data_IF_839299287796
#
_entry.id   IF_839299287796
#
_cell.length_a   1.000
_cell.length_b   1.000
_cell.length_c   1.000
_cell.angle_alpha   90.00
_cell.angle_beta   90.00
_cell.angle_gamma   90.00
#
_symmetry.space_group_name_H-M   'P 1'
#
loop_
_entity.id
_entity.type
_entity.pdbx_description
1 polymer ?
#
# COMPACT_ATOMS: atom_id res chain seq x y z
N UNK A 1 67.78 -52.54 83.93
CA UNK A 1 69.08 -52.35 84.56
C UNK A 1 68.97 -50.82 84.61
N UNK A 2 69.20 -50.35 85.93
CA UNK A 2 69.67 -49.26 86.37
C UNK A 2 69.26 -48.12 85.70
N UNK A 3 68.22 -47.22 85.44
CA UNK A 3 68.21 -45.85 86.55
C UNK A 3 69.69 -44.86 86.84
N UNK A 4 69.13 -43.55 86.37
CA UNK A 4 68.81 -42.72 87.21
C UNK A 4 69.45 -41.20 86.89
N UNK A 5 68.46 -40.03 86.83
CA UNK A 5 68.54 -38.70 87.14
C UNK A 5 69.80 -37.51 86.00
N UNK A 6 69.53 -36.20 85.50
CA UNK A 6 68.44 -35.35 86.36
C UNK A 6 69.03 -34.17 85.16
N UNK A 7 67.53 -33.11 85.08
CA UNK A 7 67.98 -32.03 85.05
C UNK A 7 68.38 -30.74 84.47
N UNK A 8 68.13 -29.53 83.76
CA UNK A 8 67.89 -28.23 84.13
C UNK A 8 69.44 -27.83 83.93
N UNK A 9 68.96 -26.55 82.86
CA UNK A 9 68.83 -25.26 83.05
C UNK A 9 70.22 -24.30 82.17
N UNK A 10 69.85 -23.05 81.53
CA UNK A 10 70.56 -21.85 81.07
C UNK A 10 71.13 -21.40 81.77
N UNK A 11 72.74 -20.76 81.18
CA UNK A 11 73.08 -19.62 81.27
C UNK A 11 74.10 -18.85 80.73
N UNK A 12 75.04 -17.94 79.89
CA UNK A 12 75.38 -17.27 80.25
C UNK A 12 77.25 -17.51 79.33
N UNK A 13 77.54 -16.63 78.63
CA UNK A 13 79.06 -15.89 78.62
C UNK A 13 79.93 -16.11 79.28
N UNK A 14 81.18 -15.75 78.72
CA UNK A 14 82.53 -14.66 78.89
C UNK A 14 84.00 -15.72 79.77
N UNK A 15 84.70 -16.04 78.89
CA UNK A 15 86.15 -15.63 79.56
C UNK A 15 87.05 -14.90 78.18
N UNK A 16 87.18 -13.84 78.50
CA UNK A 16 88.22 -13.31 79.73
C UNK A 16 90.06 -13.98 79.24
N UNK A 17 90.50 -13.30 78.28
CA UNK A 17 91.59 -12.23 78.89
C UNK A 17 93.03 -12.74 79.66
N UNK A 18 94.32 -12.07 78.72
CA UNK A 18 95.44 -11.56 79.36
C UNK A 18 96.57 -11.58 78.35
N UNK A 19 97.57 -10.83 78.81
CA UNK A 19 97.25 -9.27 78.49
C UNK A 19 98.78 -8.99 78.01
N UNK A 20 99.26 -7.63 77.94
CA UNK A 20 100.39 -7.02 78.37
C UNK A 20 101.50 -6.24 76.97
N UNK A 21 101.33 -5.08 76.09
CA UNK A 21 101.87 -4.07 76.39
C UNK A 21 103.40 -3.63 75.51
N UNK A 22 103.05 -2.70 74.66
CA UNK A 22 104.54 -1.50 74.72
C UNK A 22 105.18 -1.70 73.58
N UNK A 23 105.30 -1.34 72.43
CA UNK A 23 105.93 0.32 72.58
C UNK A 23 106.44 0.16 70.67
N UNK A 24 106.05 1.72 70.54
CA UNK A 24 106.71 2.62 69.63
C UNK A 24 106.51 2.39 68.45
N UNK A 25 105.92 3.40 67.04
CA UNK A 25 106.01 4.15 66.19
C UNK A 25 107.20 3.97 65.07
N UNK A 26 106.75 3.52 63.91
CA UNK A 26 106.86 4.59 63.29
C UNK A 26 106.98 4.20 61.28
N UNK A 27 106.36 4.90 60.60
CA UNK A 27 106.27 4.51 59.16
C UNK A 27 105.31 4.36 58.34
N UNK A 28 104.26 4.62 58.15
CA UNK A 28 103.38 5.82 57.55
C UNK A 28 103.66 5.39 56.23
N UNK A 29 103.40 4.32 55.12
CA UNK A 29 103.45 3.61 53.90
C UNK A 29 102.25 3.13 53.42
N UNK A 30 102.42 2.03 54.20
CA UNK A 30 101.24 1.12 54.02
C UNK A 30 99.63 1.19 54.29
N UNK A 31 99.47 2.23 55.04
CA UNK A 31 97.67 2.68 55.57
C UNK A 31 97.34 3.40 54.47
N UNK A 32 98.50 4.15 53.83
CA UNK A 32 98.19 5.21 52.38
C UNK A 32 97.67 4.21 51.27
N UNK A 33 98.52 3.37 51.07
CA UNK A 33 98.72 2.49 49.99
C UNK A 33 96.92 1.61 50.04
N UNK A 34 96.94 1.15 51.49
CA UNK A 34 95.43 0.84 51.54
C UNK A 34 94.36 1.30 51.35
N UNK A 35 93.87 2.65 52.48
CA UNK A 35 93.10 3.73 51.80
C UNK A 35 92.96 4.37 50.45
N UNK A 36 94.15 4.38 49.27
CA UNK A 36 93.91 4.78 47.96
C UNK A 36 93.41 3.37 47.34
N UNK A 37 93.39 2.31 47.94
CA UNK A 37 92.84 1.42 47.45
C UNK A 37 90.88 1.06 47.33
N UNK A 38 91.23 1.38 48.77
CA UNK A 38 89.77 1.41 48.76
C UNK A 38 88.63 2.90 48.40
N UNK A 39 89.64 4.31 48.12
CA UNK A 39 89.06 4.82 47.37
C UNK A 39 89.00 4.65 45.89
N UNK A 40 89.83 4.15 45.11
CA UNK A 40 89.78 3.49 44.02
C UNK A 40 88.47 2.40 43.91
N UNK A 41 88.46 1.77 44.42
CA UNK A 41 87.30 0.77 44.98
C UNK A 41 86.46 1.28 44.71
N UNK A 42 85.80 2.07 45.74
CA UNK A 42 84.85 3.34 45.78
C UNK A 42 84.43 3.92 44.67
N UNK A 43 85.43 4.56 44.04
CA UNK A 43 85.09 5.27 42.48
C UNK A 43 84.48 4.50 41.58
N UNK A 44 84.82 3.62 41.21
CA UNK A 44 84.74 2.30 40.67
C UNK A 44 83.26 2.16 40.88
N UNK A 45 83.06 1.71 42.42
CA UNK A 45 81.31 1.27 42.57
C UNK A 45 80.65 2.55 41.89
N UNK A 46 81.00 3.56 42.69
CA UNK A 46 80.08 4.93 42.24
C UNK A 46 80.00 4.99 40.51
N UNK A 47 81.26 5.06 39.78
CA UNK A 47 81.40 4.96 38.49
C UNK A 47 80.29 4.17 37.89
N UNK A 48 80.37 2.88 38.02
CA UNK A 48 79.33 1.98 37.87
C UNK A 48 78.11 2.32 38.01
N UNK A 49 77.23 2.19 39.77
CA UNK A 49 75.99 2.53 39.84
C UNK A 49 75.90 4.03 39.06
N UNK A 50 76.42 5.13 38.60
CA UNK A 50 76.27 6.49 37.84
C UNK A 50 76.22 5.90 36.56
N UNK A 51 77.11 4.86 35.62
CA UNK A 51 76.75 4.48 34.38
C UNK A 51 74.97 3.81 34.23
N UNK A 52 75.30 2.79 35.35
CA UNK A 52 74.22 1.95 35.47
C UNK A 52 72.43 3.31 35.51
N UNK A 53 72.60 4.13 36.30
CA UNK A 53 71.84 5.38 36.89
C UNK A 53 71.33 5.82 35.65
N UNK A 54 72.42 6.35 34.76
CA UNK A 54 72.11 7.26 33.28
C UNK A 54 71.75 6.38 32.29
N UNK A 55 72.30 4.98 32.30
CA UNK A 55 71.59 4.24 31.71
C UNK A 55 69.77 3.78 31.57
N UNK A 56 69.68 3.41 33.14
CA UNK A 56 68.07 3.44 33.51
C UNK A 56 67.48 4.54 33.18
N UNK A 57 67.90 5.29 33.80
CA UNK A 57 66.66 7.17 33.09
C UNK A 57 67.24 7.24 31.64
N UNK A 58 68.08 6.54 30.62
CA UNK A 58 67.72 6.66 29.54
C UNK A 58 66.51 5.78 28.98
N UNK A 59 66.85 4.49 29.89
CA UNK A 59 65.82 3.35 29.00
C UNK A 59 64.33 3.88 29.42
N UNK A 60 64.33 3.96 30.90
CA UNK A 60 62.70 4.94 31.55
C UNK A 60 62.41 6.13 30.63
N UNK A 61 63.22 6.63 29.98
CA UNK A 61 62.94 8.05 29.07
C UNK A 61 62.11 7.58 27.85
N UNK A 62 63.29 6.31 27.30
CA UNK A 62 62.56 5.84 25.59
C UNK A 62 61.44 5.20 25.79
N UNK A 63 61.14 4.28 26.98
CA UNK A 63 59.84 3.72 27.09
C UNK A 63 59.20 4.57 27.32
N UNK A 64 59.07 5.83 28.17
CA UNK A 64 57.68 7.05 28.44
C UNK A 64 57.73 7.75 27.22
N UNK A 65 58.34 7.91 26.14
CA UNK A 65 58.69 8.71 24.75
C UNK A 65 57.31 7.49 24.05
N UNK A 66 57.91 6.33 24.24
CA UNK A 66 56.99 4.97 23.56
C UNK A 66 55.67 5.11 23.56
N UNK A 67 55.61 5.05 25.28
CA UNK A 67 54.09 4.88 25.97
C UNK A 67 53.16 6.18 25.14
N UNK A 68 53.87 7.04 25.32
CA UNK A 68 53.59 8.89 24.81
C UNK A 68 53.06 8.51 23.64
N UNK A 69 53.58 8.46 22.39
CA UNK A 69 53.32 7.89 21.25
C UNK A 69 52.18 6.85 20.58
N UNK A 70 52.11 5.76 21.71
CA UNK A 70 50.98 4.84 21.59
C UNK A 70 49.69 5.93 22.04
N UNK A 71 50.17 6.09 23.39
CA UNK A 71 48.69 6.48 23.67
C UNK A 71 48.35 7.90 22.74
N UNK A 72 48.81 8.46 21.76
CA UNK A 72 48.82 9.80 21.34
C UNK A 72 47.94 8.89 19.68
N UNK A 73 48.12 8.31 19.27
CA UNK A 73 47.57 6.91 18.34
C UNK A 73 46.72 6.79 18.79
N UNK A 74 46.80 6.14 20.49
CA UNK A 74 45.10 5.63 20.51
C UNK A 74 43.89 6.82 20.72
N UNK A 75 43.67 7.85 20.64
CA UNK A 75 43.56 8.82 20.87
C UNK A 75 43.09 9.56 19.68
N UNK A 76 43.63 9.76 18.82
CA UNK A 76 43.78 10.10 17.10
C UNK A 76 42.62 8.36 16.80
N UNK A 77 42.97 7.17 16.80
CA UNK A 77 41.83 6.29 16.76
C UNK A 77 40.53 6.70 17.23
N UNK A 78 40.57 6.98 18.46
CA UNK A 78 39.00 7.19 19.36
C UNK A 78 38.49 8.33 18.48
N UNK A 79 39.06 9.35 18.31
CA UNK A 79 38.41 10.55 17.21
C UNK A 79 38.02 10.53 16.00
N UNK A 80 38.52 9.49 15.82
CA UNK A 80 38.61 9.17 14.14
C UNK A 80 37.12 7.81 14.72
N UNK A 81 37.08 7.17 15.25
CA UNK A 81 35.83 6.12 15.84
C UNK A 81 34.33 7.05 15.80
N UNK A 82 34.81 7.89 16.91
CA UNK A 82 33.73 9.07 17.60
C UNK A 82 33.38 9.61 16.26
N UNK A 83 34.20 10.37 15.45
CA UNK A 83 33.75 11.09 13.77
C UNK A 83 32.36 9.74 13.65
N UNK A 84 33.30 8.62 13.10
CA UNK A 84 32.60 7.35 12.38
C UNK A 84 31.04 6.92 12.96
N UNK A 85 30.74 6.96 14.37
CA UNK A 85 29.89 6.94 14.97
C UNK A 85 28.68 7.93 14.58
N UNK A 86 28.82 9.29 14.98
CA UNK A 86 27.93 10.01 14.33
C UNK A 86 27.86 9.77 13.43
N UNK A 87 28.81 9.69 12.38
CA UNK A 87 27.96 9.37 10.88
C UNK A 87 27.16 8.22 10.52
N UNK A 88 27.61 7.25 11.31
CA UNK A 88 26.90 5.83 11.36
C UNK A 88 25.33 6.20 12.00
N UNK A 89 25.42 7.50 13.20
CA UNK A 89 24.04 7.14 13.44
C UNK A 89 22.98 7.83 12.61
N UNK A 90 23.66 8.75 12.17
CA UNK A 90 22.67 9.44 10.90
C UNK A 90 22.43 8.53 9.39
N UNK A 91 23.61 7.56 9.19
CA UNK A 91 23.11 6.80 8.21
C UNK A 91 21.77 5.42 8.97
N UNK A 92 22.12 5.39 9.86
CA UNK A 92 21.41 3.69 10.53
C UNK A 92 19.99 4.51 10.38
N UNK A 93 19.76 6.03 10.67
CA UNK A 93 18.54 6.64 10.86
C UNK A 93 18.06 7.09 9.30
N UNK A 94 18.71 6.78 8.03
CA UNK A 94 18.11 6.95 6.55
C UNK A 94 17.80 5.35 6.24
N UNK A 95 18.40 4.52 6.12
CA UNK A 95 18.52 3.00 6.26
C UNK A 95 16.93 2.53 7.10
N UNK A 96 16.60 3.06 7.82
CA UNK A 96 15.37 2.45 8.74
C UNK A 96 14.62 3.36 7.90
N UNK A 97 14.33 4.82 7.58
CA UNK A 97 13.66 5.64 6.86
C UNK A 97 13.27 4.86 5.74
N UNK A 98 14.17 4.12 5.30
CA UNK A 98 14.26 3.74 3.73
C UNK A 98 13.38 2.29 4.18
N UNK A 99 13.12 1.68 5.18
CA UNK A 99 12.82 0.16 5.26
C UNK A 99 14.43 -0.72 5.10
N UNK A 100 15.51 -0.76 5.46
CA UNK A 100 16.27 -1.32 5.14
C UNK A 100 17.10 -1.79 6.93
N UNK A 101 18.57 -2.79 6.69
CA UNK A 101 18.62 -3.77 7.70
C UNK A 101 19.81 -2.98 8.63
N UNK A 102 20.11 -2.70 9.85
CA UNK A 102 21.20 -1.93 10.77
C UNK A 102 21.26 -3.25 11.89
N UNK A 103 21.51 -3.96 11.47
CA UNK A 103 21.73 -5.11 12.65
C UNK A 103 23.47 -5.40 12.80
N UNK A 104 23.56 -5.75 11.58
CA UNK A 104 25.01 -5.90 10.93
C UNK A 104 26.01 -4.64 11.69
N UNK A 105 26.27 -3.53 11.28
CA UNK A 105 26.54 -2.42 11.76
C UNK A 105 26.38 -1.69 12.78
N UNK A 106 25.45 -2.12 13.82
CA UNK A 106 25.30 -2.00 14.89
C UNK A 106 26.13 -3.03 15.98
N UNK A 107 26.09 -4.39 15.26
CA UNK A 107 26.86 -5.19 15.85
C UNK A 107 28.41 -4.95 15.89
N UNK A 108 28.95 -4.57 14.69
CA UNK A 108 30.09 -4.16 14.18
C UNK A 108 31.02 -2.87 15.10
N UNK A 109 30.07 -1.84 15.68
CA UNK A 109 30.01 -1.02 16.19
C UNK A 109 30.42 -1.28 17.92
N UNK A 110 29.18 -2.44 18.08
CA UNK A 110 29.67 -2.83 20.12
C UNK A 110 31.20 -3.31 20.15
N UNK A 111 31.23 -4.17 18.52
CA UNK A 111 32.54 -4.69 19.04
C UNK A 111 33.89 -3.75 19.02
N UNK A 112 34.20 -2.56 17.99
CA UNK A 112 35.00 -1.65 18.02
C UNK A 112 35.06 -0.65 19.28
N UNK A 113 33.62 -0.06 19.85
CA UNK A 113 33.65 0.46 21.38
C UNK A 113 34.23 -0.77 22.26
N UNK A 114 33.87 -2.04 22.27
CA UNK A 114 34.38 -2.46 23.00
C UNK A 114 36.48 -2.60 23.63
N UNK A 115 36.02 -2.95 22.27
CA UNK A 115 38.10 -2.97 21.96
C UNK A 115 38.94 -2.47 22.18
N UNK A 116 38.09 -1.17 21.75
CA UNK A 116 38.68 0.75 22.14
C UNK A 116 39.42 0.73 23.39
N UNK A 117 38.05 0.28 24.31
CA UNK A 117 37.95 0.09 25.99
C UNK A 117 39.16 -0.65 26.20
N UNK A 118 39.12 -1.59 25.59
CA UNK A 118 40.23 -2.16 26.43
C UNK A 118 41.67 -1.71 26.29
N UNK A 119 41.94 -1.32 25.00
CA UNK A 119 43.07 -1.23 24.71
C UNK A 119 43.25 0.33 24.92
N UNK A 120 42.78 1.31 25.94
CA UNK A 120 42.85 2.24 26.56
C UNK A 120 43.48 1.85 27.81
N UNK A 121 42.39 0.87 28.29
CA UNK A 121 42.44 0.58 30.14
C UNK A 121 43.99 -0.35 30.28
N UNK A 122 44.79 -0.81 29.05
CA UNK A 122 46.51 -1.47 29.12
C UNK A 122 46.86 -0.53 28.91
N UNK A 123 47.18 1.32 29.43
CA UNK A 123 48.17 2.08 29.46
C UNK A 123 49.02 2.13 27.75
N UNK A 124 48.54 2.39 26.88
CA UNK A 124 49.16 2.36 25.33
C UNK A 124 49.37 0.69 25.12
N UNK A 125 48.02 0.63 24.42
CA UNK A 125 47.69 -1.31 24.02
C UNK A 125 48.99 -1.30 22.88
N UNK A 126 49.72 -2.56 22.76
CA UNK A 126 50.77 -3.14 22.28
C UNK A 126 50.71 -2.39 21.16
N UNK A 127 51.90 -2.71 20.25
CA UNK A 127 51.21 -2.08 18.42
C UNK A 127 50.97 -3.41 18.00
N UNK A 128 50.96 -4.39 18.54
CA UNK A 128 49.71 -5.52 17.45
C UNK A 128 48.47 -4.86 17.81
N UNK A 129 48.14 -4.29 19.23
CA UNK A 129 46.56 -4.11 19.46
C UNK A 129 46.25 -2.65 18.30
N UNK A 130 46.70 -2.17 18.67
CA UNK A 130 46.88 -0.65 18.06
C UNK A 130 46.70 -1.17 16.16
N UNK A 131 47.22 -2.25 15.56
CA UNK A 131 46.90 -2.88 14.28
C UNK A 131 45.93 -3.30 14.01
N UNK A 132 45.79 -4.00 14.91
CA UNK A 132 44.20 -4.73 14.70
C UNK A 132 42.64 -3.74 14.86
N UNK A 133 42.81 -2.46 15.38
CA UNK A 133 42.21 -1.29 15.98
C UNK A 133 41.80 -0.94 14.34
N UNK A 134 43.09 -0.25 13.43
CA UNK A 134 43.42 0.09 12.52
C UNK A 134 42.58 -0.68 11.55
N UNK A 135 43.09 -1.94 11.57
CA UNK A 135 42.48 -3.36 10.50
C UNK A 135 40.80 -2.89 10.77
N UNK A 136 40.30 -3.19 11.62
CA UNK A 136 39.01 -2.93 12.05
C UNK A 136 38.28 -1.88 11.44
N UNK A 137 38.49 -0.40 12.21
CA UNK A 137 38.50 0.78 11.33
C UNK A 137 38.25 0.70 10.04
N UNK A 138 38.91 0.43 10.00
CA UNK A 138 38.99 0.20 7.83
C UNK A 138 37.94 -0.76 7.17
N UNK A 139 37.74 -1.75 7.66
CA UNK A 139 36.43 -2.68 7.44
C UNK A 139 35.60 -2.11 7.67
N UNK A 140 35.16 -1.41 8.83
CA UNK A 140 34.09 -0.45 9.59
C UNK A 140 33.72 0.70 8.48
N UNK A 141 34.75 1.51 7.45
CA UNK A 141 34.71 2.49 7.03
C UNK A 141 34.08 2.27 5.50
N UNK A 142 34.74 0.41 4.88
CA UNK A 142 34.95 -0.32 4.22
C UNK A 142 32.88 -0.34 3.89
N UNK A 143 32.08 -1.26 5.09
CA UNK A 143 31.14 -1.32 5.02
C UNK A 143 30.20 0.11 5.37
N UNK A 144 30.58 1.41 5.78
CA UNK A 144 29.96 2.12 5.62
C UNK A 144 30.08 2.75 4.51
N UNK A 145 31.00 3.06 3.37
CA UNK A 145 30.48 3.14 1.82
C UNK A 145 29.77 2.15 1.40
N UNK A 146 29.60 0.54 1.66
CA UNK A 146 28.60 -0.29 0.67
C UNK A 146 27.26 0.35 1.28
N UNK A 147 27.12 1.02 2.74
CA UNK A 147 25.97 1.30 2.97
C UNK A 147 25.05 2.71 2.53
N UNK A 148 26.22 3.27 1.84
CA UNK A 148 26.13 4.19 1.20
C UNK A 148 25.18 4.50 -0.07
N UNK A 149 26.02 3.72 -0.89
CA UNK A 149 25.73 2.75 -2.08
C UNK A 149 24.09 2.30 -1.77
N UNK A 150 24.20 1.69 -0.92
CA UNK A 150 22.60 0.97 -0.84
C UNK A 150 21.99 2.12 -0.36
N UNK A 151 21.73 2.74 0.17
CA UNK A 151 21.41 4.31 1.04
C UNK A 151 20.50 4.68 -0.36
N UNK A 152 21.94 5.15 -1.75
CA UNK A 152 21.14 5.94 -2.47
C UNK A 152 20.65 4.59 -4.01
N UNK A 153 20.98 3.13 -4.01
CA UNK A 153 19.62 2.59 -4.57
C UNK A 153 18.49 2.62 -3.87
N UNK A 154 18.34 2.60 -2.53
CA UNK A 154 16.65 2.13 -1.63
C UNK A 154 16.32 3.43 -2.32
N UNK A 155 16.97 4.95 -1.86
CA UNK A 155 16.24 5.98 -2.36
C UNK A 155 15.87 6.25 -4.05
N UNK A 156 16.72 5.29 -4.90
CA UNK A 156 16.59 6.10 -6.31
C UNK A 156 15.50 4.55 -6.62
N UNK A 157 15.20 3.42 -5.70
CA UNK A 157 13.91 2.51 -6.21
C UNK A 157 12.96 3.38 -5.15
N UNK A 158 12.78 3.67 -4.29
CA UNK A 158 11.32 4.51 -3.51
C UNK A 158 11.39 5.67 -4.45
N UNK A 159 12.28 6.52 -5.14
CA UNK A 159 11.75 7.76 -5.85
C UNK A 159 10.64 6.90 -7.42
N UNK A 160 11.21 5.86 -7.93
CA UNK A 160 10.99 4.98 -8.92
C UNK A 160 9.11 4.34 -8.76
N UNK A 161 9.25 4.14 -7.39
CA UNK A 161 8.05 3.26 -6.86
C UNK A 161 7.18 4.30 -6.85
N UNK A 162 7.43 5.43 -5.94
CA UNK A 162 6.88 6.90 -6.12
C UNK A 162 6.20 7.17 -7.24
N UNK A 163 6.99 7.38 -7.90
CA UNK A 163 6.74 8.33 -9.53
C UNK A 163 5.38 6.97 -10.51
N UNK A 164 5.79 5.64 -10.00
CA UNK A 164 4.90 4.68 -10.55
C UNK A 164 4.01 4.39 -10.00
N UNK A 165 3.58 4.82 -8.52
CA UNK A 165 2.03 4.51 -7.86
C UNK A 165 1.30 6.05 -8.12
N UNK A 166 1.79 6.74 -8.15
CA UNK A 166 1.09 8.13 -8.42
C UNK A 166 0.79 7.88 -9.67
N UNK A 167 1.64 7.27 -10.93
CA UNK A 167 1.24 7.05 -12.66
C UNK A 167 -0.22 6.03 -12.47
N UNK A 168 0.12 5.41 -11.62
CA UNK A 168 -0.82 3.80 -11.64
C UNK A 168 -2.16 4.92 -11.09
N UNK A 169 -2.47 5.57 -10.15
CA UNK A 169 -3.26 6.11 -9.22
C UNK A 169 -3.68 6.88 -10.31
N UNK A 170 -3.10 7.83 -10.81
CA UNK A 170 -3.65 8.66 -11.77
C UNK A 170 -4.39 7.77 -13.41
N UNK A 171 -4.02 6.66 -13.80
CA UNK A 171 -4.65 5.84 -14.59
C UNK A 171 -5.70 5.30 -14.16
N UNK A 172 -5.86 4.85 -12.84
CA UNK A 172 -6.86 4.00 -12.75
C UNK A 172 -8.20 5.38 -12.65
N UNK A 173 -8.19 6.09 -11.65
CA UNK A 173 -8.79 7.80 -11.99
C UNK A 173 -9.18 7.93 -13.13
N UNK A 174 -8.42 7.82 -13.97
CA UNK A 174 -9.00 7.96 -15.46
C UNK A 174 -9.72 7.32 -15.73
N UNK A 175 -9.19 5.98 -15.65
CA UNK A 175 -9.86 4.66 -16.26
C UNK A 175 -11.41 4.91 -15.75
N UNK A 176 -11.24 5.08 -14.37
CA UNK A 176 -13.07 5.05 -13.53
C UNK A 176 -13.93 6.07 -14.08
N UNK A 177 -13.41 7.53 -14.25
CA UNK A 177 -13.79 8.37 -15.23
C UNK A 177 -14.61 7.90 -16.17
N UNK A 178 -13.86 6.96 -17.13
CA UNK A 178 -14.05 6.80 -18.53
C UNK A 178 -15.24 5.48 -18.68
N UNK A 179 -15.07 4.68 -17.79
CA UNK A 179 -16.07 3.79 -17.14
C UNK A 179 -17.45 4.40 -16.97
N UNK A 180 -17.49 5.08 -15.92
CA UNK A 180 -18.57 5.61 -15.31
C UNK A 180 -19.41 6.77 -16.53
N UNK A 181 -18.63 7.42 -17.74
CA UNK A 181 -18.95 8.07 -18.60
C UNK A 181 -19.25 7.52 -19.81
N UNK A 182 -19.14 6.19 -20.06
CA UNK A 182 -18.97 5.06 -21.10
C UNK A 182 -20.47 4.70 -20.92
N UNK A 183 -20.81 3.90 -19.83
CA UNK A 183 -21.73 3.31 -19.11
C UNK A 183 -22.92 4.14 -18.60
N UNK A 184 -23.09 5.86 -18.46
CA UNK A 184 -23.89 7.00 -18.62
C UNK A 184 -24.43 7.08 -19.82
N UNK A 185 -23.97 7.18 -21.13
CA UNK A 185 -23.67 7.42 -22.27
C UNK A 185 -24.62 6.21 -22.41
N UNK A 186 -24.05 4.67 -22.67
CA UNK A 186 -25.01 3.56 -22.61
C UNK A 186 -25.91 3.48 -22.51
N UNK A 187 -26.58 3.96 -21.21
CA UNK A 187 -27.69 3.49 -20.64
C UNK A 187 -28.73 4.97 -21.11
N UNK A 188 -28.20 6.40 -21.62
CA UNK A 188 -28.62 6.87 -22.36
C UNK A 188 -29.04 6.60 -24.26
N UNK A 189 -28.05 6.01 -24.12
CA UNK A 189 -28.44 5.34 -25.43
C UNK A 189 -29.32 4.61 -25.57
N UNK A 190 -29.44 3.16 -24.29
CA UNK A 190 -30.66 2.54 -24.75
C UNK A 190 -31.95 3.36 -24.45
N UNK A 191 -31.78 3.83 -23.40
CA UNK A 191 -33.20 4.74 -22.93
C UNK A 191 -33.91 5.40 -24.32
N UNK A 192 -32.81 6.17 -25.12
CA UNK A 192 -32.95 6.61 -26.60
C UNK A 192 -33.59 5.93 -27.89
N UNK A 193 -32.87 4.79 -27.85
CA UNK A 193 -33.64 3.77 -28.51
C UNK A 193 -34.52 2.94 -28.11
N UNK A 194 -35.06 2.64 -26.53
CA UNK A 194 -36.11 2.63 -26.20
C UNK A 194 -37.30 3.17 -26.87
N UNK A 195 -37.54 4.52 -26.22
CA UNK A 195 -38.24 5.12 -27.08
C UNK A 195 -38.31 5.66 -28.37
N UNK A 196 -37.12 5.26 -29.13
CA UNK A 196 -37.25 5.48 -30.43
C UNK A 196 -37.68 3.69 -31.78
N UNK A 197 -37.77 2.81 -30.18
CA UNK A 197 -38.25 2.19 -31.00
C UNK A 197 -40.08 1.68 -31.05
N UNK A 198 -40.69 2.21 -30.44
CA UNK A 198 -41.91 2.83 -30.03
C UNK A 198 -42.66 2.70 -31.42
N UNK A 199 -43.64 1.57 -31.65
CA UNK A 199 -44.16 2.02 -33.31
C UNK A 199 -45.54 2.82 -32.62
N UNK A 200 -45.96 3.60 -34.01
CA UNK A 200 -46.66 4.66 -34.15
C UNK A 200 -48.44 3.99 -35.17
N UNK A 201 -49.55 4.30 -34.74
CA UNK A 201 -50.52 3.64 -35.68
C UNK A 201 -50.70 4.80 -36.32
N UNK A 202 -51.34 4.98 -37.68
CA UNK A 202 -51.66 6.45 -38.37
C UNK A 202 -52.63 5.63 -38.87
N UNK A 203 -53.48 6.72 -39.81
CA UNK A 203 -54.85 6.54 -40.60
C UNK A 203 -55.54 5.29 -40.01
N UNK A 204 -56.18 6.05 -38.31
CA UNK A 204 -57.03 5.07 -37.54
C UNK A 204 -58.44 5.69 -38.04
N UNK A 205 -58.77 4.38 -38.86
CA UNK A 205 -60.67 4.63 -39.40
C UNK A 205 -61.06 3.72 -38.31
N UNK A 206 -62.62 4.08 -37.98
CA UNK A 206 -63.65 3.62 -37.38
C UNK A 206 -64.60 3.20 -38.61
N UNK A 207 -65.23 1.90 -38.71
CA UNK A 207 -66.20 1.26 -40.21
C UNK A 207 -67.22 0.75 -38.64
N UNK A 208 -68.37 0.29 -39.46
CA UNK A 208 -69.57 -0.58 -38.70
C UNK A 208 -70.02 -1.16 -39.21
N UNK A 209 -70.37 -2.39 -38.95
CA UNK A 209 -70.71 -3.59 -39.74
C UNK A 209 -72.33 -3.48 -39.40
N UNK A 210 -73.03 -3.37 -39.91
CA UNK A 210 -74.52 -3.21 -39.76
C UNK A 210 -75.20 -5.11 -39.41
N UNK A 211 -76.34 -5.34 -38.90
CA UNK A 211 -76.83 -6.51 -38.70
C UNK A 211 -76.90 -7.39 -40.01
N UNK A 212 -76.89 -6.53 -41.37
CA UNK A 212 -76.65 -7.57 -42.24
C UNK A 212 -75.39 -7.78 -43.11
N UNK A 213 -74.80 -6.89 -42.28
CA UNK A 213 -73.08 -7.46 -42.64
C UNK A 213 -72.39 -5.99 -43.70
N UNK A 214 -73.56 -5.40 -44.30
CA UNK A 214 -73.00 -4.38 -44.82
C UNK A 214 -72.07 -3.28 -43.85
N UNK A 215 -70.64 -3.17 -44.71
CA UNK A 215 -69.36 -2.41 -43.58
C UNK A 215 -69.90 -0.58 -44.16
N UNK A 216 -70.34 -0.08 -43.53
CA UNK A 216 -70.37 2.05 -43.88
C UNK A 216 -69.63 2.44 -43.16
N UNK A 217 -68.66 3.48 -43.94
CA UNK A 217 -68.11 4.56 -43.57
C UNK A 217 -68.59 5.71 -43.66
N UNK A 218 -68.71 6.38 -42.91
CA UNK A 218 -69.32 7.15 -42.16
C UNK A 218 -68.14 8.41 -42.13
N UNK A 219 -68.18 10.01 -43.12
CA UNK A 219 -66.57 10.50 -42.97
C UNK A 219 -66.83 11.06 -41.92
N UNK A 220 -67.70 11.40 -40.99
CA UNK A 220 -68.13 12.21 -39.39
C UNK A 220 -67.72 11.19 -38.34
N UNK A 221 -67.44 9.88 -38.68
CA UNK A 221 -67.67 9.15 -37.43
C UNK A 221 -68.37 9.14 -36.69
N UNK A 222 -70.21 9.56 -37.25
CA UNK A 222 -71.35 9.69 -36.55
C UNK A 222 -72.40 8.37 -36.64
N UNK A 223 -72.85 7.03 -35.92
CA UNK A 223 -73.25 6.10 -36.23
C UNK A 223 -74.68 5.96 -35.22
N UNK A 224 -75.70 5.87 -35.82
CA UNK A 224 -76.93 5.56 -35.00
C UNK A 224 -76.87 4.37 -34.57
N UNK A 225 -77.08 4.17 -32.86
CA UNK A 225 -76.62 3.46 -32.33
C UNK A 225 -77.20 1.41 -32.47
N UNK A 226 -78.72 2.27 -32.89
CA UNK A 226 -79.30 0.75 -33.63
C UNK A 226 -78.94 -0.08 -34.69
N UNK A 227 -78.05 0.50 -35.19
CA UNK A 227 -77.06 0.20 -36.75
C UNK A 227 -76.01 -0.61 -36.37
N UNK A 228 -75.81 -0.63 -35.39
CA UNK A 228 -73.82 -0.58 -35.09
C UNK A 228 -74.59 -2.23 -34.11
N UNK A 229 -73.90 -3.46 -35.22
CA UNK A 229 -73.60 -4.52 -34.57
C UNK A 229 -72.08 -4.51 -34.23
N UNK A 230 -71.37 -4.44 -35.22
CA UNK A 230 -70.08 -4.40 -34.70
C UNK A 230 -69.27 -3.59 -35.30
N UNK A 231 -67.81 -3.58 -34.49
CA UNK A 231 -67.09 -2.14 -35.01
C UNK A 231 -65.86 -3.07 -35.67
N UNK A 232 -65.30 -2.05 -37.02
CA UNK A 232 -64.18 -2.74 -37.38
C UNK A 232 -63.25 -1.19 -37.40
N UNK A 233 -61.86 -1.71 -36.97
CA UNK A 233 -60.99 -0.37 -36.62
C UNK A 233 -59.78 -0.80 -37.37
N UNK A 234 -59.45 0.15 -38.75
CA UNK A 234 -58.48 -0.02 -39.28
C UNK A 234 -57.43 1.02 -39.27
N UNK A 235 -56.13 0.23 -39.34
CA UNK A 235 -55.17 1.64 -39.08
C UNK A 235 -53.79 0.84 -40.15
N UNK A 236 -52.95 1.48 -40.07
CA UNK A 236 -51.80 1.50 -40.18
C UNK A 236 -50.87 1.53 -39.22
N UNK A 237 -49.39 0.72 -39.21
CA UNK A 237 -48.68 0.95 -39.03
C UNK A 237 -47.37 1.93 -39.43
N UNK A 238 -46.65 2.91 -38.75
CA UNK A 238 -45.55 4.06 -39.35
C UNK A 238 -44.37 2.97 -39.41
N UNK A 239 -43.68 3.09 -40.82
CA UNK A 239 -42.42 2.11 -40.76
C UNK A 239 -41.35 3.05 -39.51
N UNK A 240 -40.45 2.01 -38.85
CA UNK A 240 -39.58 2.60 -38.00
C UNK A 240 -38.21 0.97 -37.69
N UNK A 241 -37.60 1.78 -37.69
CA UNK A 241 -36.20 1.04 -38.42
C UNK A 241 -35.62 0.76 -37.22
N UNK A 242 -35.70 1.28 -35.67
CA UNK A 242 -35.21 0.99 -34.78
C UNK A 242 -36.11 -0.03 -34.01
N UNK A 243 -37.29 -0.42 -34.06
CA UNK A 243 -38.33 -1.52 -34.19
C UNK A 243 -37.58 -2.60 -34.22
N UNK A 244 -37.68 -4.08 -33.69
CA UNK A 244 -37.23 -5.15 -34.04
C UNK A 244 -37.99 -5.34 -34.68
N UNK A 245 -38.00 -6.38 -35.51
CA UNK A 245 -38.53 -7.35 -37.09
C UNK A 245 -39.00 -8.45 -35.70
N UNK A 246 -40.46 -8.33 -35.35
CA UNK A 246 -40.63 -9.71 -34.76
C UNK A 246 -42.49 -9.94 -34.52
N UNK A 247 -42.49 -11.09 -34.04
CA UNK A 247 -43.97 -10.99 -34.01
C UNK A 247 -44.73 -10.26 -32.17
N UNK A 248 -45.71 -9.53 -32.57
CA UNK A 248 -45.37 -8.32 -31.73
C UNK A 248 -47.11 -8.46 -31.51
N UNK A 249 -47.84 -7.79 -30.31
CA UNK A 249 -49.20 -8.04 -29.64
C UNK A 249 -49.67 -6.33 -29.93
N UNK A 250 -50.75 -5.81 -30.85
CA UNK A 250 -51.85 -4.90 -30.44
C UNK A 250 -52.69 -5.03 -29.96
N UNK A 251 -53.00 -4.55 -28.43
CA UNK A 251 -54.20 -4.28 -27.85
C UNK A 251 -54.79 -3.08 -28.05
N UNK A 252 -56.19 -3.19 -28.10
CA UNK A 252 -57.06 -2.23 -28.72
C UNK A 252 -58.14 -2.31 -27.35
N UNK A 253 -58.05 -0.81 -26.91
CA UNK A 253 -59.13 -0.36 -25.81
C UNK A 253 -60.09 0.49 -26.63
N UNK A 254 -61.29 0.21 -26.09
CA UNK A 254 -62.77 1.31 -26.60
C UNK A 254 -62.97 1.57 -25.32
N UNK A 255 -63.06 3.04 -25.32
CA UNK A 255 -63.55 3.55 -23.89
C UNK A 255 -65.07 4.11 -24.09
N UNK A 256 -65.99 4.10 -23.20
CA UNK A 256 -67.21 4.14 -23.18
C UNK A 256 -67.38 6.17 -22.94
N UNK A 257 -68.42 6.98 -23.51
CA UNK A 257 -68.09 8.45 -23.25
C UNK A 257 -67.89 8.55 -21.35
N UNK A 258 -68.19 7.95 -20.69
CA UNK A 258 -68.33 7.36 -19.20
C UNK A 258 -66.42 7.21 -18.88
N UNK A 259 -65.68 7.03 -19.93
CA UNK A 259 -64.17 6.73 -19.81
C UNK A 259 -64.15 5.25 -19.44
N UNK A 260 -65.30 4.42 -19.23
CA UNK A 260 -65.28 3.20 -18.50
C UNK A 260 -64.58 2.12 -19.65
N UNK A 261 -63.65 1.52 -19.32
CA UNK A 261 -63.16 0.68 -20.77
C UNK A 261 -64.47 -0.47 -21.29
N UNK A 262 -64.51 -1.29 -22.11
CA UNK A 262 -65.12 -2.03 -22.55
C UNK A 262 -64.19 -3.15 -22.53
N UNK A 263 -64.42 -4.20 -21.82
CA UNK A 263 -63.58 -5.35 -21.58
C UNK A 263 -64.66 -6.75 -21.45
N UNK A 264 -64.43 -7.86 -22.21
CA UNK A 264 -65.23 -8.95 -21.82
C UNK A 264 -64.67 -10.27 -22.37
N UNK A 265 -64.43 -10.77 -21.11
CA UNK A 265 -63.54 -12.42 -21.10
C UNK A 265 -63.86 -13.07 -22.07
N UNK A 266 -64.99 -12.92 -22.47
CA UNK A 266 -65.91 -13.91 -23.32
C UNK A 266 -65.17 -13.74 -24.79
N UNK A 267 -65.66 -12.48 -24.94
CA UNK A 267 -64.95 -11.91 -26.27
C UNK A 267 -63.43 -11.26 -27.29
N UNK A 268 -62.73 -11.78 -25.79
CA UNK A 268 -61.56 -11.58 -26.01
C UNK A 268 -60.45 -10.50 -25.02
N UNK A 269 -61.42 -9.90 -24.29
CA UNK A 269 -60.61 -8.68 -23.48
C UNK A 269 -59.85 -9.21 -22.35
N UNK A 270 -59.58 -8.54 -21.88
CA UNK A 270 -58.42 -9.09 -20.71
C UNK A 270 -57.53 -7.63 -20.33
N UNK A 271 -56.25 -8.37 -19.59
CA UNK A 271 -55.63 -6.99 -18.50
C UNK A 271 -54.57 -7.10 -19.24
N UNK A 272 -53.77 -6.01 -19.43
CA UNK A 272 -52.23 -5.63 -19.67
C UNK A 272 -51.69 -4.86 -18.99
N UNK A 273 -50.21 -5.25 -18.69
CA UNK A 273 -49.47 -3.73 -18.15
C UNK A 273 -49.22 -3.10 -19.34
N UNK A 274 -49.09 -1.89 -18.64
CA UNK A 274 -48.61 -0.79 -19.81
C UNK A 274 -47.17 -0.23 -19.05
N UNK A 275 -46.44 -0.01 -20.02
CA UNK A 275 -44.87 0.32 -19.74
C UNK A 275 -45.17 1.30 -18.55
N UNK A 276 -45.69 1.81 -18.20
CA UNK A 276 -45.80 2.41 -16.60
C UNK A 276 -45.93 1.95 -15.35
N UNK A 277 -46.57 0.33 -15.78
CA UNK A 277 -46.66 -0.48 -14.72
C UNK A 277 -47.91 -0.69 -14.41
N UNK A 278 -48.71 0.12 -14.80
CA UNK A 278 -50.79 0.93 -14.41
C UNK A 278 -50.98 -0.51 -15.18
N UNK A 279 -51.72 -1.78 -14.51
CA UNK A 279 -52.54 -2.79 -14.91
C UNK A 279 -54.00 -2.05 -15.68
N UNK A 280 -54.05 -2.41 -17.41
CA UNK A 280 -55.04 -1.82 -17.77
C UNK A 280 -55.75 -3.07 -18.52
N UNK A 281 -57.20 -2.44 -18.75
CA UNK A 281 -57.89 -3.12 -19.20
C UNK A 281 -58.09 -3.18 -20.86
N UNK A 282 -58.12 -4.25 -22.04
CA UNK A 282 -58.52 -4.05 -23.45
C UNK A 282 -59.68 -4.83 -24.17
N UNK A 283 -60.18 -4.29 -24.62
CA UNK A 283 -61.34 -4.84 -25.70
C UNK A 283 -61.16 -6.28 -26.75
N UNK A 284 -60.13 -5.85 -27.18
CA UNK A 284 -59.48 -6.72 -27.68
C UNK A 284 -57.99 -6.70 -28.37
N UNK A 285 -57.21 -8.29 -28.63
CA UNK A 285 -55.85 -8.05 -29.21
C UNK A 285 -55.84 -8.94 -30.18
N UNK A 286 -54.80 -8.70 -30.63
CA UNK A 286 -54.16 -8.96 -31.70
C UNK A 286 -52.69 -9.39 -32.32
N UNK A 287 -52.13 -10.89 -32.59
CA UNK A 287 -50.61 -10.55 -32.63
C UNK A 287 -50.29 -10.16 -34.72
N UNK A 288 -49.39 -9.88 -34.60
CA UNK A 288 -48.74 -9.71 -35.75
C UNK A 288 -47.13 -9.56 -35.92
N UNK A 289 -47.04 -9.95 -37.41
CA UNK A 289 -45.27 -10.12 -37.39
C UNK A 289 -44.79 -8.49 -37.82
N UNK A 290 -44.12 -7.73 -37.26
CA UNK A 290 -43.70 -6.27 -37.35
C UNK A 290 -42.33 -6.66 -38.34
N UNK A 291 -42.68 -6.54 -39.60
CA UNK A 291 -42.12 -6.69 -40.83
C UNK A 291 -41.22 -5.11 -41.55
N UNK A 292 -41.84 -4.09 -41.24
CA UNK A 292 -41.13 -2.52 -41.66
C UNK A 292 -41.70 -2.44 -42.45
N UNK A 293 -42.91 -3.13 -43.47
CA UNK A 293 -43.88 -2.67 -44.69
C UNK A 293 -44.95 -1.81 -44.65
N UNK A 294 -45.24 -1.00 -43.31
CA UNK A 294 -46.47 -0.39 -43.54
C UNK A 294 -47.61 -1.20 -42.89
N UNK A 295 -47.10 -2.12 -42.01
CA UNK A 295 -48.46 -3.07 -42.90
C UNK A 295 -49.99 -2.48 -42.03
N UNK A 296 -50.92 -2.71 -42.72
CA UNK A 296 -52.33 -2.47 -42.34
C UNK A 296 -52.80 -3.57 -41.29
N UNK A 297 -53.76 -3.07 -40.12
CA UNK A 297 -54.03 -3.79 -39.22
C UNK A 297 -55.72 -3.70 -39.31
N UNK A 298 -56.69 -4.52 -38.88
CA UNK A 298 -57.85 -4.37 -38.60
C UNK A 298 -58.46 -5.06 -37.17
N UNK A 299 -58.99 -4.04 -36.16
CA UNK A 299 -59.52 -5.21 -35.76
C UNK A 299 -61.24 -5.27 -35.75
N UNK A 300 -61.71 -6.46 -35.53
CA UNK A 300 -63.33 -6.94 -35.87
C UNK A 300 -63.80 -7.18 -34.43
N UNK A 301 -64.70 -5.94 -33.62
CA UNK A 301 -65.13 -6.21 -32.41
C UNK A 301 -66.36 -5.81 -32.03
N UNK A 302 -67.59 -6.82 -31.72
CA UNK A 302 -68.48 -6.84 -31.70
C UNK A 302 -69.00 -6.89 -29.75
N UNK A 303 -69.85 -5.63 -29.36
CA UNK A 303 -70.23 -5.03 -28.19
C UNK A 303 -71.07 -6.81 -27.76
N UNK A 304 -71.99 -6.99 -28.37
CA UNK A 304 -73.49 -7.75 -28.27
C UNK A 304 -74.39 -7.22 -27.66
N UNK A 305 -73.95 -5.62 -26.97
CA UNK A 305 -74.98 -4.95 -26.41
C UNK A 305 -75.25 -3.74 -27.34
N UNK A 306 -76.18 -2.82 -26.94
CA UNK A 306 -76.24 -1.53 -27.61
C UNK A 306 -74.99 -0.70 -27.08
N UNK A 307 -74.42 0.16 -27.62
CA UNK A 307 -73.77 1.38 -27.66
C UNK A 307 -74.42 2.09 -26.86
N UNK A 308 -73.55 3.26 -25.89
CA UNK A 308 -74.31 4.03 -25.23
C UNK A 308 -74.25 5.56 -26.01
N UNK A 309 -75.00 6.08 -26.22
CA UNK A 309 -74.92 7.53 -26.74
C UNK A 309 -73.80 8.67 -26.48
N UNK A 310 -72.96 9.01 -26.95
CA UNK A 310 -72.26 9.50 -26.92
C UNK A 310 -70.33 9.27 -27.69
N UNK A 311 -69.80 10.13 -27.50
CA UNK A 311 -68.39 10.36 -28.02
C UNK A 311 -67.51 8.77 -27.13
N UNK A 312 -67.62 7.33 -28.41
CA UNK A 312 -66.12 6.60 -27.56
C UNK A 312 -64.87 6.82 -28.21
N UNK A 313 -63.73 6.49 -27.14
CA UNK A 313 -62.34 7.08 -27.42
C UNK A 313 -62.26 5.24 -27.80
N UNK A 314 -61.09 5.23 -28.77
CA UNK A 314 -60.51 4.26 -29.20
C UNK A 314 -58.85 4.49 -29.05
N UNK A 315 -58.22 3.33 -27.70
CA UNK A 315 -56.75 3.36 -27.60
C UNK A 315 -56.46 2.00 -27.82
N UNK A 316 -55.14 1.96 -28.97
CA UNK A 316 -54.04 1.25 -29.59
C UNK A 316 -52.98 1.46 -28.45
N UNK A 317 -52.72 0.32 -28.03
CA UNK A 317 -51.53 -0.25 -27.29
C UNK A 317 -50.78 -1.27 -28.00
N UNK A 318 -49.11 -1.39 -28.14
CA UNK A 318 -48.43 -2.02 -28.37
C UNK A 318 -46.67 -2.06 -27.30
N UNK A 319 -46.49 -3.20 -26.87
CA UNK A 319 -45.69 -3.23 -26.22
C UNK A 319 -45.85 -2.39 -24.82
N UNK A 320 -47.03 -2.44 -24.00
CA UNK A 320 -47.37 -1.68 -23.13
C UNK A 320 -46.96 0.11 -23.17
N UNK A 321 -47.10 0.79 -24.97
CA UNK A 321 -46.43 1.95 -24.95
C UNK A 321 -48.41 2.56 -26.26
N UNK A 322 -48.75 3.34 -25.73
CA UNK A 322 -49.88 4.32 -26.93
C UNK A 322 -49.09 4.09 -27.88
N UNK A 323 -50.03 3.84 -28.84
CA UNK A 323 -49.25 3.56 -30.52
C UNK A 323 -50.52 4.81 -31.35
N UNK A 324 -51.56 4.55 -30.90
CA UNK A 324 -52.73 5.31 -31.46
C UNK A 324 -53.92 6.01 -30.46
N UNK A 325 -54.82 6.99 -30.82
CA UNK A 325 -55.96 7.28 -30.60
C UNK A 325 -56.78 7.27 -31.47
N UNK A 326 -58.62 6.75 -31.89
CA UNK A 326 -59.54 7.34 -32.72
C UNK A 326 -60.18 7.46 -31.67
N UNK A 327 -61.69 8.26 -32.09
CA UNK A 327 -62.82 7.88 -31.92
C UNK A 327 -63.96 7.96 -33.01
N UNK A 328 -65.08 7.68 -32.01
CA UNK A 328 -66.53 7.20 -32.64
C UNK A 328 -67.68 8.59 -32.12
N UNK A 329 -68.55 8.86 -32.94
CA UNK A 329 -69.80 9.22 -32.15
C UNK A 329 -71.14 8.53 -32.11
N UNK A 330 -71.72 7.82 -30.87
CA UNK A 330 -72.92 7.00 -31.01
C UNK A 330 -73.91 8.14 -30.74
N UNK A 331 -74.76 8.14 -31.94
CA UNK A 331 -76.54 9.11 -31.47
C UNK A 331 -77.20 7.83 -31.86
#
# INVERSE_FOLDING_TARGET
MVLKFADNYNFTKNQKNQPANFMADNGSNNKKIWIIAVVLLLLIINGVQFYLSRQDKKDIADKQESIEKKDNQIKVQTAKLDSLNHELDLKIAQVEQLGGDTTKLGQMRRELLAELKTARAARGGDLATIRRLNAKIKDFETMMTERDEEIEQLKSQNQQLFEETTRLKKNVAQREDSISRLSQRSNQQEQQLALAAILQAVNIKVHIIDHRGKEKEDDAAEFKARKIDKIKVSFKLTDNKVAKIETKEVFMRVLEPEGSCLYDLSTGGGRFSSADGKELYYTAKQSFLFDNKQQQLSFLWGKGARFKEGTHTIELYCEGHQIGTGSFTVK
#
